data_IF_689578414844
#
_entry.id   IF_689578414844
#
_cell.length_a   1.000
_cell.length_b   1.000
_cell.length_c   1.000
_cell.angle_alpha   90.00
_cell.angle_beta   90.00
_cell.angle_gamma   90.00
#
_symmetry.space_group_name_H-M   'P 1'
#
loop_
_entity.id
_entity.type
_entity.pdbx_description
1 polymer ?
#
# COMPACT_ATOMS: atom_id res chain seq x y z
N UNK A 1 8.91 -4.83 -15.15
CA UNK A 1 7.55 -5.04 -15.83
C UNK A 1 7.70 -5.09 -17.16
N UNK A 2 6.41 -6.20 -17.31
CA UNK A 2 5.98 -6.68 -17.89
C UNK A 2 5.60 -5.77 -19.31
N UNK A 3 6.51 -5.27 -20.39
CA UNK A 3 6.42 -4.08 -21.18
C UNK A 3 5.11 -4.58 -21.87
N UNK A 4 5.04 -5.01 -22.47
CA UNK A 4 3.65 -5.67 -23.60
C UNK A 4 1.73 -5.33 -22.63
N UNK A 5 2.12 -5.11 -20.90
CA UNK A 5 1.03 -5.37 -20.53
C UNK A 5 0.55 -3.55 -19.87
N UNK A 6 1.78 -2.26 -19.81
CA UNK A 6 1.51 -1.08 -19.43
C UNK A 6 0.47 -0.68 -20.19
N UNK A 7 -0.16 -0.08 -19.23
CA UNK A 7 -1.43 0.89 -19.55
C UNK A 7 -1.27 2.09 -19.38
N UNK A 8 -0.58 3.19 -20.03
CA UNK A 8 -0.39 4.09 -19.56
C UNK A 8 -1.59 5.36 -19.84
N UNK A 9 -2.24 5.68 -18.65
CA UNK A 9 -3.71 6.58 -18.28
C UNK A 9 -3.19 8.01 -18.15
N UNK A 10 -3.60 8.52 -18.90
CA UNK A 10 -3.59 10.34 -19.10
C UNK A 10 -4.83 11.00 -18.13
N UNK A 11 -5.82 10.97 -19.09
CA UNK A 11 -7.23 11.59 -18.37
C UNK A 11 -7.95 11.00 -17.49
N UNK A 12 -8.06 12.22 -16.55
CA UNK A 12 -8.67 11.72 -15.07
C UNK A 12 -9.92 10.56 -15.50
N UNK A 13 -10.49 10.77 -16.85
CA UNK A 13 -11.94 9.75 -16.70
C UNK A 13 -11.59 8.29 -16.59
N UNK A 14 -10.31 8.16 -18.12
CA UNK A 14 -9.50 6.48 -18.19
C UNK A 14 -9.15 6.40 -17.08
N UNK A 15 -8.75 6.59 -15.81
CA UNK A 15 -7.88 6.27 -14.60
C UNK A 15 -8.98 5.73 -14.05
N UNK A 16 -10.19 6.76 -13.77
CA UNK A 16 -11.42 6.25 -12.93
C UNK A 16 -11.90 4.80 -13.90
N UNK A 17 -12.54 4.70 -15.04
CA UNK A 17 -12.56 4.33 -16.15
C UNK A 17 -11.70 2.78 -15.62
N UNK A 18 -10.76 2.57 -15.95
CA UNK A 18 -9.57 1.49 -15.71
C UNK A 18 -9.64 1.08 -14.03
N UNK A 19 -9.67 1.83 -13.18
CA UNK A 19 -9.54 1.68 -11.99
C UNK A 19 -11.01 0.82 -11.16
N UNK A 20 -12.16 1.11 -12.01
CA UNK A 20 -13.63 0.88 -11.79
C UNK A 20 -13.38 -0.30 -12.12
N UNK A 21 -13.01 -1.28 -13.58
CA UNK A 21 -12.47 -2.25 -13.98
C UNK A 21 -11.95 -3.28 -13.49
N UNK A 22 -10.85 -2.79 -12.19
CA UNK A 22 -10.19 -3.55 -11.32
C UNK A 22 -11.17 -4.29 -10.05
N UNK A 23 -11.91 -3.32 -10.01
CA UNK A 23 -12.46 -3.72 -8.72
C UNK A 23 -13.62 -5.43 -8.88
N UNK A 24 -13.58 -5.81 -7.89
CA UNK A 24 -15.02 -7.20 -7.80
C UNK A 24 -16.03 -6.70 -7.74
N UNK A 25 -17.22 -6.98 -7.98
CA UNK A 25 -18.41 -6.72 -7.29
C UNK A 25 -18.75 -6.64 -5.76
N UNK A 26 -18.78 -5.83 -5.02
CA UNK A 26 -18.75 -5.32 -3.99
C UNK A 26 -18.42 -4.00 -3.19
N UNK A 27 -18.71 -3.84 -2.28
CA UNK A 27 -18.47 -2.70 -1.41
C UNK A 27 -17.57 -1.60 -1.99
N UNK A 28 -16.19 -1.67 -2.16
CA UNK A 28 -15.19 -0.79 -3.01
C UNK A 28 -15.64 -0.34 -4.07
N UNK A 29 -15.98 -1.45 -4.96
CA UNK A 29 -17.05 -1.02 -6.10
C UNK A 29 -17.92 0.38 -6.50
N UNK A 30 -18.90 -0.35 -5.09
CA UNK A 30 -19.79 1.03 -5.02
C UNK A 30 -18.96 2.08 -4.57
N UNK A 31 -18.53 1.81 -3.31
CA UNK A 31 -18.11 3.30 -2.66
C UNK A 31 -17.57 4.20 -4.59
N UNK A 32 -16.54 3.49 -5.19
CA UNK A 32 -16.27 4.32 -6.24
C UNK A 32 -17.03 4.69 -7.06
N UNK A 33 -18.19 3.74 -7.47
CA UNK A 33 -19.37 4.01 -8.15
C UNK A 33 -19.82 5.77 -7.55
N UNK A 34 -20.70 5.25 -6.63
CA UNK A 34 -21.14 6.74 -5.78
C UNK A 34 -20.95 8.00 -5.55
N UNK A 35 -19.66 8.10 -5.73
CA UNK A 35 -18.80 8.93 -5.16
C UNK A 35 -18.66 9.15 -4.00
N UNK A 36 -18.27 7.63 -3.45
CA UNK A 36 -18.17 7.82 -2.12
C UNK A 36 -16.11 7.57 -1.57
N UNK A 37 -15.88 7.11 -0.78
CA UNK A 37 -14.37 7.15 0.11
C UNK A 37 -13.59 6.90 -1.36
N UNK A 38 -13.89 5.84 -1.91
CA UNK A 38 -12.65 4.97 -2.39
C UNK A 38 -12.82 5.89 -3.77
N UNK A 39 -13.95 6.61 -4.51
CA UNK A 39 -13.94 7.47 -5.51
C UNK A 39 -13.11 8.94 -5.36
N UNK A 40 -13.21 9.51 -4.21
CA UNK A 40 -12.11 10.63 -3.69
C UNK A 40 -10.46 10.51 -3.39
N UNK A 41 -10.58 8.93 -3.43
CA UNK A 41 -9.02 8.68 -3.25
C UNK A 41 -8.55 8.59 -4.94
N UNK A 42 -9.47 8.10 -5.88
CA UNK A 42 -9.26 8.01 -7.11
C UNK A 42 -9.42 9.19 -8.29
N UNK A 43 -10.10 10.21 -7.66
CA UNK A 43 -9.93 11.17 -8.17
C UNK A 43 -8.62 11.76 -7.64
N UNK A 44 -8.13 11.68 -6.13
CA UNK A 44 -6.84 12.23 -6.09
C UNK A 44 -5.68 11.75 -6.91
N UNK A 45 -5.91 10.32 -6.92
CA UNK A 45 -4.76 9.68 -7.46
C UNK A 45 -4.77 9.70 -8.90
N UNK A 46 -5.80 9.81 -10.25
CA UNK A 46 -6.12 10.83 -11.19
C UNK A 46 -5.42 12.16 -11.23
N UNK A 47 -4.96 12.47 -10.13
CA UNK A 47 -4.16 13.83 -11.14
C UNK A 47 -3.38 14.36 -11.36
N UNK A 48 -2.00 13.30 -11.77
CA UNK A 48 -1.13 13.00 -12.47
C UNK A 48 -1.25 11.72 -13.53
N UNK A 49 -0.84 11.56 -14.38
CA UNK A 49 -1.16 10.37 -15.25
C UNK A 49 -0.35 9.05 -14.88
N UNK A 50 -1.19 8.21 -14.87
CA UNK A 50 -1.00 6.50 -13.96
C UNK A 50 -0.78 5.81 -14.79
N UNK A 51 0.14 4.65 -14.62
CA UNK A 51 0.36 3.41 -15.10
C UNK A 51 0.09 2.16 -14.27
N UNK A 52 -0.71 1.51 -15.20
CA UNK A 52 -0.83 -0.13 -14.11
C UNK A 52 0.47 -0.98 -15.61
N UNK A 53 0.56 -2.58 -14.73
CA UNK A 53 1.61 -3.41 -15.12
C UNK A 53 1.57 -4.50 -14.63
N UNK A 54 1.80 -5.80 -15.43
CA UNK A 54 2.12 -7.09 -15.08
C UNK A 54 3.04 -7.08 -14.58
N UNK A 55 3.77 -7.94 -13.56
CA UNK A 55 5.18 -8.07 -13.48
C UNK A 55 5.59 -8.64 -14.28
N UNK A 56 6.70 -8.64 -14.72
CA UNK A 56 7.90 -9.86 -15.55
C UNK A 56 8.42 -10.41 -14.72
N UNK A 57 9.06 -10.39 -13.43
CA UNK A 57 9.37 -11.23 -12.68
C UNK A 57 8.81 -10.81 -11.00
N UNK A 58 7.75 -11.88 -11.11
CA UNK A 58 6.87 -11.63 -9.76
C UNK A 58 7.59 -11.66 -8.58
N UNK A 59 8.58 -12.36 -8.19
CA UNK A 59 9.23 -12.61 -7.06
C UNK A 59 9.75 -10.98 -6.49
N UNK A 60 10.34 -10.20 -7.25
CA UNK A 60 11.29 -9.51 -7.25
C UNK A 60 10.56 -8.13 -7.21
N UNK A 61 9.66 -8.21 -7.69
CA UNK A 61 8.53 -6.69 -8.23
C UNK A 61 7.26 -6.80 -7.30
N UNK A 62 7.12 -8.03 -6.79
CA UNK A 62 5.99 -7.64 -5.58
C UNK A 62 6.17 -6.91 -4.47
N UNK A 63 7.57 -6.68 -4.20
CA UNK A 63 7.80 -5.51 -2.98
C UNK A 63 8.33 -4.55 -3.46
N UNK A 64 8.53 -4.20 -4.60
CA UNK A 64 9.56 -2.99 -5.29
C UNK A 64 8.86 -1.80 -5.07
N UNK A 65 7.38 -1.69 -4.60
CA UNK A 65 6.73 -0.54 -4.02
C UNK A 65 6.95 0.70 -5.08
N UNK A 66 5.89 0.18 -6.01
CA UNK A 66 6.21 0.89 -7.59
C UNK A 66 5.21 2.00 -7.54
N UNK A 67 4.32 2.05 -6.27
CA UNK A 67 3.75 3.42 -6.22
C UNK A 67 4.22 4.69 -5.74
N UNK A 68 5.40 4.61 -5.29
CA UNK A 68 6.23 5.64 -5.26
C UNK A 68 6.68 6.05 -6.31
N UNK A 69 7.05 5.46 -7.40
CA UNK A 69 7.26 6.29 -8.69
C UNK A 69 5.85 5.97 -9.70
N UNK A 70 5.05 5.96 -9.54
CA UNK A 70 3.68 6.39 -10.02
C UNK A 70 2.75 5.19 -10.83
N UNK A 71 3.79 3.77 -10.29
CA UNK A 71 3.28 2.48 -11.11
C UNK A 71 1.91 1.41 -10.31
N UNK A 72 1.27 1.20 -10.48
CA UNK A 72 0.18 0.07 -9.68
C UNK A 72 1.10 -1.23 -10.47
N UNK A 73 1.14 -1.73 -9.51
CA UNK A 73 1.83 -3.84 -10.10
C UNK A 73 0.47 -4.23 -9.95
N UNK A 74 0.17 -4.84 -11.13
CA UNK A 74 -0.90 -5.97 -10.85
C UNK A 74 -0.99 -7.13 -10.54
N UNK A 75 -1.90 -7.85 -9.57
CA UNK A 75 -1.32 -8.98 -9.08
C UNK A 75 -2.78 -9.69 -8.58
N UNK A 76 -2.55 -10.83 -8.55
CA UNK A 76 -3.35 -12.19 -8.29
C UNK A 76 -3.45 -12.48 -7.14
N UNK A 77 -4.74 -12.25 -6.89
CA UNK A 77 -5.02 -13.09 -5.09
C UNK A 77 -6.11 -13.83 -5.60
N UNK A 78 -6.19 -14.92 -4.67
CA UNK A 78 -7.09 -15.97 -4.67
C UNK A 78 -8.90 -15.55 -4.45
N UNK A 79 -8.59 -14.40 -3.02
CA UNK A 79 -9.79 -13.47 -2.75
C UNK A 79 -9.84 -12.19 -3.42
N UNK A 80 -11.26 -11.66 -4.65
CA UNK A 80 -10.63 -10.65 -4.99
C UNK A 80 -10.97 -9.56 -4.29
N UNK A 81 -11.75 -9.62 -3.00
CA UNK A 81 -11.97 -8.47 -1.85
C UNK A 81 -10.49 -7.90 -1.06
N UNK A 82 -9.28 -9.06 -1.30
CA UNK A 82 -8.04 -8.88 -0.75
C UNK A 82 -7.13 -8.20 -1.61
N UNK A 83 -7.67 -8.69 -2.86
CA UNK A 83 -6.62 -8.02 -4.01
C UNK A 83 -7.02 -6.28 -4.05
N UNK A 84 -8.88 -5.54 -4.31
CA UNK A 84 -9.05 -5.10 -4.09
C UNK A 84 -8.10 -3.95 -3.27
N UNK A 85 -8.26 -4.67 -1.76
CA UNK A 85 -7.95 -3.79 -0.89
C UNK A 85 -6.00 -3.58 -0.83
N UNK A 86 -5.65 -4.32 -1.62
CA UNK A 86 -4.00 -4.22 -1.97
C UNK A 86 -4.61 -2.89 -3.01
N UNK A 87 -4.85 -2.96 -4.00
CA UNK A 87 -4.84 -2.08 -5.22
C UNK A 87 -5.10 -0.41 -4.18
N UNK A 88 -6.23 -0.87 -3.30
CA UNK A 88 -6.63 0.67 -2.55
C UNK A 88 -5.70 1.27 -1.91
N UNK A 89 -4.76 0.39 -1.49
CA UNK A 89 -3.58 0.87 -0.20
C UNK A 89 -2.53 1.22 -1.52
N UNK A 90 -2.27 1.21 -2.42
CA UNK A 90 -1.34 1.42 -3.61
C UNK A 90 -1.61 2.43 -4.14
N UNK A 91 -2.84 2.82 -4.63
CA UNK A 91 -3.61 3.98 -5.37
C UNK A 91 -3.52 5.01 -4.05
N UNK A 92 -3.88 4.55 -3.04
CA UNK A 92 -3.68 5.39 -1.77
C UNK A 92 -2.88 6.02 -1.48
N UNK A 93 -1.49 5.37 -1.67
CA UNK A 93 0.03 5.79 -1.65
C UNK A 93 0.55 6.39 -2.28
N UNK A 94 -0.02 6.31 -3.80
CA UNK A 94 0.36 7.20 -4.57
C UNK A 94 -0.12 8.41 -4.99
N UNK A 95 -1.58 8.38 -4.35
CA UNK A 95 -2.27 9.26 -4.11
C UNK A 95 -1.48 10.61 -3.33
N UNK A 96 -1.30 9.82 -2.34
CA UNK A 96 -1.11 10.66 -0.53
C UNK A 96 0.42 11.25 -0.75
N UNK A 97 1.39 10.68 -0.92
CA UNK A 97 2.98 10.50 -0.49
C UNK A 97 3.15 12.22 -1.49
N UNK A 98 3.98 12.52 -0.51
CA UNK A 98 4.09 14.18 -1.49
C UNK A 98 5.51 14.16 -1.97
N UNK A 99 5.91 14.99 -2.69
CA UNK A 99 7.24 14.73 -3.37
C UNK A 99 7.80 15.98 -2.95
N UNK A 100 9.42 16.17 -3.23
CA UNK A 100 10.32 16.94 -2.21
C UNK A 100 11.41 17.26 -2.68
N UNK A 101 11.68 18.11 -3.61
CA UNK A 101 13.17 18.66 -3.90
C UNK A 101 14.18 18.97 -3.35
N UNK A 102 15.07 18.33 -2.92
CA UNK A 102 16.28 18.23 -2.49
C UNK A 102 15.97 18.31 -0.71
N UNK A 103 14.88 17.05 -0.27
CA UNK A 103 14.65 16.42 0.96
C UNK A 103 15.56 15.80 1.17
N UNK A 104 16.11 15.90 2.59
CA UNK A 104 17.01 14.75 3.40
C UNK A 104 16.59 14.08 3.52
N UNK A 105 17.51 12.57 3.81
CA UNK A 105 16.99 11.47 4.13
C UNK A 105 15.73 11.28 5.43
N UNK A 106 16.44 12.07 6.22
CA UNK A 106 15.50 12.10 7.22
C UNK A 106 13.85 12.85 7.31
N UNK A 107 13.67 13.16 6.45
CA UNK A 107 12.59 13.86 5.35
C UNK A 107 12.13 12.57 4.55
N UNK A 108 12.50 11.83 3.92
CA UNK A 108 12.66 11.08 3.33
C UNK A 108 11.79 9.84 3.96
N UNK A 109 12.47 9.70 5.37
CA UNK A 109 12.28 8.30 6.85
C UNK A 109 10.71 8.80 7.02
N UNK A 110 10.40 9.98 7.30
CA UNK A 110 9.49 10.67 8.32
C UNK A 110 8.33 10.26 7.18
N UNK A 111 8.14 11.09 5.83
CA UNK A 111 7.47 11.30 5.17
C UNK A 111 6.81 9.42 4.34
N UNK A 112 7.75 8.80 4.47
CA UNK A 112 7.68 7.10 3.71
C UNK A 112 6.69 6.71 5.12
N UNK A 113 7.35 6.65 6.41
CA UNK A 113 6.40 6.04 7.52
C UNK A 113 4.99 7.01 7.69
N UNK A 114 5.00 8.16 7.44
CA UNK A 114 3.50 8.55 7.53
C UNK A 114 2.94 8.14 6.61
N UNK A 115 3.16 8.16 5.33
CA UNK A 115 2.38 7.37 4.30
C UNK A 115 2.07 6.36 4.30
N UNK A 116 2.68 4.92 4.73
CA UNK A 116 2.50 3.90 5.01
C UNK A 116 1.46 3.72 6.33
N UNK A 117 1.58 4.56 7.48
CA UNK A 117 1.10 4.54 8.47
C UNK A 117 -0.49 5.15 7.88
N UNK A 118 -0.96 5.77 7.38
CA UNK A 118 -1.82 6.35 6.74
C UNK A 118 -2.47 5.61 5.47
N UNK A 119 -2.03 4.92 4.60
CA UNK A 119 -2.05 3.38 3.80
C UNK A 119 -3.03 2.65 4.31
N UNK A 120 -1.37 1.91 5.68
CA UNK A 120 -2.23 0.58 6.01
C UNK A 120 -3.35 1.11 6.91
N UNK A 121 -3.22 1.99 7.74
CA UNK A 121 -4.69 2.40 8.63
C UNK A 121 -5.99 2.69 7.74
N UNK A 122 -5.82 3.54 6.87
CA UNK A 122 -7.19 3.38 5.91
C UNK A 122 -7.53 2.16 5.20
N UNK A 123 -6.54 1.60 4.96
CA UNK A 123 -6.98 0.10 4.30
C UNK A 123 -7.18 -1.16 4.93
N UNK A 124 -6.82 -1.30 6.27
CA UNK A 124 -6.27 -2.49 7.20
C UNK A 124 -7.41 -2.39 8.09
N UNK A 125 -8.22 -1.08 8.55
CA UNK A 125 -8.62 -0.32 9.67
C UNK A 125 -10.09 0.26 9.28
N UNK A 126 -9.56 1.17 8.85
CA UNK A 126 -11.20 2.79 8.68
C UNK A 126 -11.72 1.88 7.27
N UNK A 127 -11.49 1.26 6.64
CA UNK A 127 -12.28 0.79 5.35
C UNK A 127 -13.55 -0.20 6.25
N UNK A 128 -12.95 -0.85 7.49
CA UNK A 128 -14.34 -1.67 7.85
C UNK A 128 -14.72 -0.63 8.68
N UNK A 129 -15.31 0.46 8.87
CA UNK A 129 -15.67 1.23 9.83
C UNK A 129 -16.84 1.78 8.44
N UNK A 130 -16.15 2.57 6.93
CA UNK A 130 -16.62 2.77 6.02
C UNK A 130 -17.71 2.17 5.07
N UNK A 131 -16.94 0.72 5.30
CA UNK A 131 -17.91 -0.43 4.31
C UNK A 131 -17.55 -1.87 5.00
N UNK A 132 -18.32 -1.75 6.39
CA UNK A 132 -19.05 -3.00 7.38
C UNK A 132 -19.05 -4.31 6.67
N UNK A 133 -19.77 -4.28 5.97
CA UNK A 133 -19.79 -5.45 5.54
C UNK A 133 -18.71 -6.46 3.89
N UNK A 134 -17.75 -5.54 3.91
CA UNK A 134 -16.36 -6.04 3.79
C UNK A 134 -15.55 -6.58 4.12
N UNK A 135 -15.83 -6.70 5.35
CA UNK A 135 -14.37 -7.43 7.14
C UNK A 135 -15.30 -9.11 6.03
N UNK A 136 -16.42 -9.54 6.36
CA UNK A 136 -17.24 -11.00 5.91
C UNK A 136 -16.30 -11.18 4.45
N UNK A 137 -16.35 -10.85 3.34
CA UNK A 137 -15.71 -10.85 2.12
C UNK A 137 -14.12 -11.02 2.09
N UNK A 138 -13.65 -10.05 3.39
CA UNK A 138 -11.56 -10.04 3.31
C UNK A 138 -11.23 -11.67 3.75
N UNK A 139 -11.15 -11.41 5.31
CA UNK A 139 -10.46 -12.70 5.96
C UNK A 139 -11.34 -13.79 6.45
N UNK A 140 -10.93 -14.78 6.59
CA UNK A 140 -11.52 -15.60 7.43
C UNK A 140 -11.32 -15.75 8.73
N UNK A 141 -10.00 -14.89 9.30
CA UNK A 141 -9.06 -15.17 10.42
C UNK A 141 -9.36 -13.63 11.22
N UNK A 142 -9.25 -13.58 12.71
CA UNK A 142 -9.61 -12.33 12.89
C UNK A 142 -8.15 -11.66 12.60
N UNK A 143 -8.48 -9.57 12.23
CA UNK A 143 -7.29 -8.88 12.27
C UNK A 143 -7.82 -7.83 13.20
N UNK A 144 -6.62 -7.17 13.26
CA UNK A 144 -6.24 -5.90 14.22
C UNK A 144 -7.27 -4.95 14.29
N UNK A 145 -7.86 -4.92 13.40
CA UNK A 145 -9.52 -4.15 13.35
C UNK A 145 -10.37 -4.62 14.16
N UNK A 146 -10.72 -5.89 14.68
CA UNK A 146 -11.75 -6.36 14.99
C UNK A 146 -11.70 -6.35 16.30
N UNK A 147 -10.46 -5.78 17.00
CA UNK A 147 -10.26 -5.26 18.32
C UNK A 147 -11.27 -4.45 18.65
N UNK A 148 -11.78 -3.27 17.84
CA UNK A 148 -12.44 -2.30 17.60
C UNK A 148 -13.46 -2.32 17.21
N UNK A 149 -13.71 -3.17 16.33
CA UNK A 149 -14.85 -3.07 15.23
C UNK A 149 -15.45 -4.43 15.96
N UNK A 150 -15.41 -5.23 16.55
CA UNK A 150 -16.10 -6.26 17.37
C UNK A 150 -15.34 -6.81 18.65
N UNK A 151 -15.06 -5.47 20.12
CA UNK A 151 -14.53 -5.94 21.20
C UNK A 151 -14.85 -6.53 21.82
N UNK A 152 -16.27 -7.85 21.94
CA UNK A 152 -17.25 -8.28 22.16
C UNK A 152 -16.34 -9.58 21.85
N UNK A 153 -15.86 -10.03 20.85
CA UNK A 153 -15.45 -10.96 19.74
C UNK A 153 -16.76 -11.43 18.94
N UNK A 154 -17.88 -10.53 19.47
CA UNK A 154 -18.83 -11.54 18.45
C UNK A 154 -19.28 -10.56 17.15
N UNK A 155 -18.34 -11.16 16.37
CA UNK A 155 -18.54 -10.83 14.79
C UNK A 155 -19.85 -10.56 13.89
N UNK A 156 -21.23 -11.03 14.68
CA UNK A 156 -22.64 -10.75 14.48
C UNK A 156 -23.06 -9.52 15.10
N UNK A 157 -22.14 -8.43 16.04
CA UNK A 157 -22.33 -7.21 16.45
C UNK A 157 -21.62 -6.65 16.74
N UNK A 158 -21.60 -5.07 15.65
CA UNK A 158 -20.20 -4.36 15.39
C UNK A 158 -20.24 -3.57 16.76
N UNK A 159 -19.50 -2.73 16.90
CA UNK A 159 -19.80 -1.65 17.93
C UNK A 159 -19.96 -0.45 17.30
N UNK A 160 -21.30 -0.35 17.26
CA UNK A 160 -22.11 0.38 17.06
C UNK A 160 -21.93 2.04 17.48
N UNK A 161 -21.27 2.23 18.68
CA UNK A 161 -20.76 3.52 18.92
C UNK A 161 -19.70 3.83 17.77
N UNK A 162 -18.59 2.98 18.02
CA UNK A 162 -17.72 3.33 16.84
C UNK A 162 -17.77 3.28 15.26
N UNK A 163 -19.01 2.71 14.76
CA UNK A 163 -19.54 3.21 13.67
C UNK A 163 -20.20 4.53 13.36
N UNK A 164 -20.99 5.23 14.83
CA UNK A 164 -21.43 6.72 14.37
C UNK A 164 -20.56 7.24 14.68
N UNK A 165 -19.71 7.04 15.34
CA UNK A 165 -18.71 8.12 15.62
C UNK A 165 -17.32 8.20 13.62
N UNK A 166 -17.40 7.19 13.32
CA UNK A 166 -17.01 7.42 11.61
C UNK A 166 -17.73 8.08 11.44
N UNK A 167 -19.20 7.77 11.19
CA UNK A 167 -20.15 8.80 10.02
C UNK A 167 -20.09 10.44 10.62
N UNK A 168 -19.99 10.36 11.65
CA UNK A 168 -20.44 11.91 11.90
C UNK A 168 -19.20 12.78 12.44
N UNK A 169 -17.44 11.61 12.34
CA UNK A 169 -16.06 12.65 12.31
C UNK A 169 -15.14 11.70 12.03
N UNK A 170 -15.17 11.22 10.54
CA UNK A 170 -13.90 10.50 9.93
C UNK A 170 -12.56 10.82 10.59
N UNK A 171 -12.73 11.58 10.38
CA UNK A 171 -11.10 12.34 10.55
C UNK A 171 -10.81 12.40 12.00
N UNK A 172 -11.50 12.59 13.05
CA UNK A 172 -11.02 12.47 14.85
C UNK A 172 -11.09 10.74 14.69
N UNK A 173 -12.10 10.08 14.36
CA UNK A 173 -12.36 8.39 14.36
C UNK A 173 -11.16 7.68 13.69
N UNK A 174 -10.31 8.47 12.64
CA UNK A 174 -8.86 8.05 11.97
C UNK A 174 -7.78 8.06 12.59
N UNK A 175 -7.72 9.45 12.87
CA UNK A 175 -6.69 9.64 14.09
C UNK A 175 -6.67 9.05 15.62
N UNK A 176 -7.72 8.51 15.79
CA UNK A 176 -7.56 7.82 17.09
C UNK A 176 -6.96 6.18 16.67
N UNK A 177 -7.41 5.61 15.22
CA UNK A 177 -7.46 3.94 14.78
C UNK A 177 -5.62 4.26 14.65
N UNK A 178 -5.00 5.30 13.51
CA UNK A 178 -3.58 5.82 13.46
C UNK A 178 -2.68 6.00 14.86
N UNK A 179 -3.06 6.86 15.85
CA UNK A 179 -2.26 6.10 17.21
C UNK A 179 -2.78 5.31 18.18
N UNK A 180 -3.91 4.25 17.74
CA UNK A 180 -4.01 3.02 18.26
C UNK A 180 -2.65 2.05 17.66
N UNK A 181 -2.37 2.08 16.79
CA UNK A 181 -1.55 1.46 15.28
C UNK A 181 -0.42 1.79 15.76
N UNK A 182 0.31 3.40 16.13
CA UNK A 182 1.43 3.52 16.39
C UNK A 182 1.34 2.82 17.50
N UNK A 183 0.64 2.74 18.80
CA UNK A 183 0.89 2.33 20.22
C UNK A 183 1.54 1.15 19.59
N UNK A 184 1.25 0.07 18.90
CA UNK A 184 1.62 -1.23 18.89
C UNK A 184 3.30 -1.32 17.95
N UNK A 185 3.11 -0.29 17.12
CA UNK A 185 4.60 -0.42 16.29
C UNK A 185 5.79 0.05 17.06
N UNK A 186 5.50 1.08 17.82
CA UNK A 186 5.77 2.04 18.53
C UNK A 186 6.65 1.73 20.27
N UNK A 187 5.94 0.19 20.21
CA UNK A 187 5.79 -0.13 22.09
C UNK A 187 7.54 -0.63 22.03
N UNK A 188 7.69 -0.57 23.30
CA UNK A 188 9.11 -1.30 23.61
C UNK A 188 9.04 -2.74 23.54
N UNK A 189 10.04 -3.65 23.25
CA UNK A 189 9.58 -5.36 22.95
C UNK A 189 9.35 -5.82 24.03
N UNK A 190 9.41 -5.48 25.71
CA UNK A 190 8.67 -5.80 26.76
C UNK A 190 7.22 -5.48 26.89
N UNK A 191 6.56 -4.97 26.02
CA UNK A 191 5.21 -4.75 26.24
C UNK A 191 4.92 -5.54 24.99
N UNK A 192 5.06 -6.01 23.98
CA UNK A 192 4.39 -7.13 23.35
C UNK A 192 4.18 -8.26 23.31
N UNK A 193 3.28 -8.49 23.23
CA UNK A 193 2.21 -10.06 23.49
C UNK A 193 3.32 -10.57 21.87
N UNK A 194 3.58 -11.34 22.08
CA UNK A 194 4.38 -12.26 21.49
C UNK A 194 3.61 -13.50 20.46
N UNK A 195 2.72 -14.07 21.40
CA UNK A 195 1.80 -14.98 20.90
C UNK A 195 0.55 -14.29 20.32
N UNK A 196 0.57 -12.73 20.10
CA UNK A 196 -0.63 -12.02 19.35
C UNK A 196 -0.18 -12.01 18.03
N UNK A 197 -0.10 -12.78 16.75
CA UNK A 197 0.09 -12.44 15.36
C UNK A 197 -0.35 -11.64 14.90
N UNK A 198 -1.23 -10.42 15.06
CA UNK A 198 -1.43 -9.24 14.66
C UNK A 198 -0.64 -8.20 15.05
N UNK A 199 -0.06 -8.27 16.22
CA UNK A 199 0.80 -7.42 17.13
C UNK A 199 1.88 -7.27 16.46
N UNK A 200 2.48 -9.10 16.25
CA UNK A 200 3.79 -9.27 15.95
C UNK A 200 4.21 -8.76 14.12
N UNK A 201 2.99 -9.12 13.39
CA UNK A 201 2.97 -8.84 12.20
C UNK A 201 3.09 -7.00 11.91
N UNK A 202 2.18 -6.60 12.79
CA UNK A 202 2.43 -4.89 12.64
C UNK A 202 3.71 -4.25 13.05
N UNK A 203 4.27 -5.00 14.02
CA UNK A 203 5.77 -4.56 14.24
C UNK A 203 6.83 -4.27 13.24
N UNK A 204 6.78 -5.33 11.80
CA UNK A 204 7.65 -5.76 11.40
C UNK A 204 7.35 -4.46 10.17
N UNK A 205 6.55 -4.32 9.60
CA UNK A 205 6.52 -3.09 8.89
C UNK A 205 7.17 -1.95 9.44
N UNK A 206 7.37 -1.44 10.53
CA UNK A 206 8.51 -0.67 10.86
C UNK A 206 10.12 -0.93 10.49
N UNK A 207 9.94 -2.23 10.69
CA UNK A 207 11.69 -2.90 10.14
C UNK A 207 11.85 -2.88 9.00
N UNK A 208 10.71 -3.63 8.07
CA UNK A 208 10.51 -3.10 6.45
C UNK A 208 10.91 -1.62 6.22
N UNK A 209 9.96 -0.77 6.53
CA UNK A 209 10.49 0.97 6.48
C UNK A 209 11.93 1.02 6.54
N UNK A 210 12.31 0.70 7.69
CA UNK A 210 13.71 1.25 7.69
C UNK A 210 14.49 0.58 6.85
N UNK A 211 14.44 -0.49 6.69
CA UNK A 211 15.56 -1.33 5.32
C UNK A 211 15.06 -0.70 4.29
N UNK A 212 14.14 -0.11 3.43
CA UNK A 212 13.46 0.65 2.41
C UNK A 212 14.04 1.81 2.36
N UNK A 213 14.35 2.46 3.49
CA UNK A 213 14.81 3.54 3.62
C UNK A 213 16.46 3.86 2.97
N UNK A 214 16.94 2.64 3.90
CA UNK A 214 18.31 2.77 3.72
C UNK A 214 18.48 1.88 2.24
N UNK A 215 17.99 0.99 1.35
CA UNK A 215 18.02 0.55 -0.06
C UNK A 215 18.34 2.14 -0.66
N UNK A 216 16.85 2.64 -0.37
CA UNK A 216 16.83 3.73 -1.76
C UNK A 216 17.42 5.11 -1.16
N UNK A 217 18.43 4.97 0.00
CA UNK A 217 18.99 6.32 0.41
C UNK A 217 19.98 7.02 -0.87
N UNK A 218 20.44 6.21 -1.19
CA UNK A 218 21.25 6.52 -3.10
C UNK A 218 20.91 6.95 -3.90
N UNK A 219 19.69 7.30 -4.18
CA UNK A 219 18.79 7.26 -5.48
C UNK A 219 17.30 7.83 -5.45
N UNK A 220 16.71 8.43 -4.06
CA UNK A 220 15.76 9.01 -3.88
C UNK A 220 15.77 10.19 -4.26
N UNK A 221 16.24 10.89 -4.57
CA UNK A 221 16.37 12.07 -4.92
C UNK A 221 15.98 12.40 -6.33
N UNK A 222 16.19 11.26 -6.91
CA UNK A 222 16.28 11.06 -9.13
C UNK A 222 14.77 10.65 -9.03
N UNK A 223 13.24 9.93 -7.74
CA UNK A 223 12.61 9.65 -7.80
C UNK A 223 11.87 10.70 -7.65
N UNK A 224 12.27 11.51 -6.54
CA UNK A 224 11.20 12.73 -5.99
C UNK A 224 11.32 13.97 -7.30
N UNK A 225 12.46 14.17 -8.17
CA UNK A 225 12.41 14.92 -9.39
C UNK A 225 11.65 14.59 -10.40
N UNK A 226 11.87 13.26 -10.83
CA UNK A 226 10.89 13.19 -12.08
C UNK A 226 9.68 12.89 -11.42
N UNK A 227 8.91 12.66 -10.23
CA UNK A 227 7.46 12.48 -9.92
C UNK A 227 7.32 14.13 -10.03
N UNK A 228 7.74 15.00 -9.02
CA UNK A 228 8.36 16.63 -9.01
C UNK A 228 7.62 16.96 -10.44
N UNK A 229 8.28 16.65 -11.47
CA UNK A 229 8.63 16.85 -12.96
C UNK A 229 7.41 16.31 -12.81
N UNK A 230 6.28 15.05 -13.05
CA UNK A 230 5.49 15.09 -13.69
C UNK A 230 4.40 15.82 -13.19
N UNK A 231 4.44 16.04 -11.92
CA UNK A 231 3.24 16.69 -10.96
C UNK A 231 3.31 17.90 -11.86
N UNK A 232 4.47 18.42 -12.15
CA UNK A 232 4.67 19.99 -12.66
C UNK A 232 3.93 20.45 -13.99
N UNK A 233 4.14 19.25 -14.63
CA UNK A 233 4.07 19.56 -16.06
C UNK A 233 1.98 19.35 -16.47
N UNK A 234 1.99 18.29 -15.96
CA UNK A 234 0.78 17.72 -15.65
C UNK A 234 -0.45 18.92 -15.25
N UNK A 235 0.06 19.77 -13.79
CA UNK A 235 -0.63 21.04 -14.14
C UNK A 235 -0.38 21.93 -14.82
N UNK A 236 0.52 22.01 -15.56
CA UNK A 236 0.42 22.84 -16.74
C UNK A 236 -0.43 22.40 -18.18
N UNK A 237 -1.01 21.71 -18.13
CA UNK A 237 -1.75 20.93 -18.90
C UNK A 237 -0.99 20.22 -19.95
N UNK A 238 0.29 19.97 -19.84
CA UNK A 238 0.96 18.50 -20.64
C UNK A 238 0.91 17.55 -20.17
N UNK A 239 -0.47 16.92 -19.95
CA UNK A 239 0.06 15.57 -19.38
C UNK A 239 0.30 14.13 -20.16
N UNK A 240 -0.34 14.31 -21.24
CA UNK A 240 -0.02 13.04 -22.36
C UNK A 240 1.77 13.17 -22.80
N UNK A 241 2.69 14.60 -22.96
CA UNK A 241 3.87 14.22 -23.07
C UNK A 241 4.52 14.00 -21.52
N UNK A 242 3.95 14.58 -20.29
CA UNK A 242 4.61 14.33 -19.38
C UNK A 242 4.35 12.54 -18.92
N UNK A 243 3.35 12.04 -18.92
CA UNK A 243 3.34 10.57 -18.74
C UNK A 243 4.02 9.47 -19.69
N UNK A 244 4.18 9.79 -21.03
CA UNK A 244 5.28 9.23 -21.64
C UNK A 244 6.48 9.41 -21.74
N UNK A 245 6.89 10.75 -20.88
CA UNK A 245 8.58 10.68 -20.70
C UNK A 245 8.69 10.21 -19.36
N UNK A 246 7.77 10.28 -18.15
CA UNK A 246 8.43 9.73 -17.55
C UNK A 246 7.80 7.86 -17.39
N UNK A 247 7.25 7.66 -18.04
CA UNK A 247 7.60 5.73 -18.52
C UNK A 247 8.70 6.00 -19.11
N UNK A 248 9.09 6.57 -20.43
CA UNK A 248 10.13 6.21 -20.93
C UNK A 248 11.57 6.55 -20.48
N UNK A 249 11.63 7.69 -19.29
CA UNK A 249 12.77 7.48 -17.74
C UNK A 249 12.72 5.87 -17.26
N UNK A 250 11.44 5.61 -16.74
CA UNK A 250 11.06 4.40 -15.82
C UNK A 250 12.12 3.34 -16.45
N UNK A 251 11.54 2.77 -17.87
CA UNK A 251 12.28 1.65 -18.65
C UNK A 251 13.65 2.33 -19.45
N UNK A 252 13.60 3.58 -19.45
CA UNK A 252 15.56 3.89 -19.71
C UNK A 252 16.96 2.89 -19.74
N UNK A 253 17.60 2.56 -20.02
CA UNK A 253 18.81 1.44 -19.37
C UNK A 253 19.44 2.41 -17.89
N UNK A 254 19.11 3.47 -17.73
CA UNK A 254 20.01 4.07 -16.58
C UNK A 254 18.83 4.10 -15.94
N UNK A 255 18.06 3.48 -15.61
CA UNK A 255 16.62 3.45 -14.59
C UNK A 255 16.62 1.77 -14.40
N UNK A 256 16.10 1.43 -15.52
CA UNK A 256 15.72 -0.33 -15.73
C UNK A 256 17.13 -1.14 -15.96
N UNK A 257 18.46 -0.77 -16.14
CA UNK A 257 19.49 -1.48 -16.26
C UNK A 257 19.53 -2.64 -17.90
N UNK A 258 18.47 -2.37 -18.46
CA UNK A 258 17.93 -2.91 -19.75
C UNK A 258 17.05 -4.11 -19.36
N UNK A 259 16.37 -4.47 -17.81
CA UNK A 259 15.64 -5.36 -17.38
C UNK A 259 14.30 -5.06 -17.44
N UNK A 260 13.84 -3.97 -17.89
CA UNK A 260 12.17 -3.81 -18.04
C UNK A 260 11.87 -3.56 -16.62
N UNK A 261 12.69 -4.04 -15.58
CA UNK A 261 12.39 -3.44 -14.43
C UNK A 261 13.15 -2.12 -13.79
N UNK A 262 12.38 -1.55 -13.79
CA UNK A 262 12.81 0.30 -13.03
C UNK A 262 13.61 0.08 -11.47
N UNK A 263 14.90 0.38 -11.27
CA UNK A 263 16.05 0.14 -10.02
C UNK A 263 15.75 -1.49 -9.74
N UNK A 264 16.00 -1.47 -11.03
CA UNK A 264 16.19 -3.44 -10.52
C UNK A 264 17.59 -3.86 -9.43
N UNK A 265 18.47 -3.53 -9.05
CA UNK A 265 19.09 -3.61 -8.15
C UNK A 265 18.28 -3.12 -6.57
N UNK A 266 17.67 -2.20 -6.18
CA UNK A 266 16.92 -1.77 -5.16
C UNK A 266 15.73 -2.99 -4.86
N UNK A 267 14.89 -3.33 -5.85
CA UNK A 267 14.22 -4.21 -6.43
C UNK A 267 14.61 -5.48 -5.65
N UNK A 268 15.97 -6.00 -6.42
CA UNK A 268 16.48 -7.03 -5.17
C UNK A 268 16.75 -6.95 -4.04
N UNK A 269 17.55 -5.99 -4.06
CA UNK A 269 17.86 -5.58 -2.55
C UNK A 269 16.54 -5.97 -1.38
N UNK A 270 15.65 -4.84 -1.69
CA UNK A 270 14.62 -4.93 -0.59
C UNK A 270 13.61 -6.72 -0.97
N UNK A 271 13.82 -7.03 -1.80
CA UNK A 271 13.44 -8.67 -1.98
C UNK A 271 14.38 -9.64 -0.84
N UNK A 272 15.66 -9.27 -1.11
CA UNK A 272 16.69 -9.72 -0.14
C UNK A 272 16.24 -9.77 1.41
N UNK A 273 16.36 -8.47 1.71
CA UNK A 273 16.11 -8.22 2.98
C UNK A 273 14.38 -8.41 3.58
N UNK A 274 13.46 -8.55 2.26
CA UNK A 274 12.17 -8.83 3.40
C UNK A 274 12.14 -10.44 3.36
N UNK A 275 12.84 -10.93 2.40
CA UNK A 275 12.64 -12.59 2.52
C UNK A 275 13.55 -12.97 4.11
N UNK A 276 15.34 -12.05 4.43
CA UNK A 276 15.46 -12.41 5.11
C UNK A 276 14.68 -12.35 6.48
N UNK A 277 13.56 -11.00 7.02
CA UNK A 277 12.62 -10.57 7.48
C UNK A 277 11.71 -11.70 7.72
N UNK A 278 11.52 -12.30 6.72
CA UNK A 278 10.08 -13.58 6.75
C UNK A 278 11.12 -14.66 7.56
N UNK A 279 12.04 -15.11 6.99
CA UNK A 279 12.47 -16.27 7.61
C UNK A 279 13.06 -16.35 8.60
N UNK A 280 13.22 -15.13 9.50
CA UNK A 280 13.67 -14.69 10.95
C UNK A 280 12.25 -14.66 11.69
N UNK A 281 11.31 -14.33 11.09
CA UNK A 281 9.58 -14.31 11.78
C UNK A 281 9.44 -15.67 11.72
N UNK A 282 9.60 -16.46 10.63
CA UNK A 282 8.84 -18.00 10.44
C UNK A 282 9.71 -19.08 11.90
N UNK A 283 11.10 -18.50 11.95
CA UNK A 283 11.60 -19.08 12.86
C UNK A 283 11.05 -19.01 14.30
N UNK A 284 10.86 -17.48 14.79
CA UNK A 284 10.57 -17.34 16.15
C UNK A 284 9.67 -17.64 16.13
N UNK A 285 8.23 -17.63 14.96
CA UNK A 285 6.26 -18.67 15.51
C UNK A 285 6.46 -19.95 15.36
N UNK A 286 7.75 -20.51 15.11
CA UNK A 286 7.92 -21.95 15.14
C UNK A 286 8.48 -22.53 16.39
N UNK A 287 9.65 -21.65 17.26
CA UNK A 287 10.28 -21.97 18.29
C UNK A 287 9.20 -21.81 19.33
N UNK A 288 8.07 -20.78 19.09
CA UNK A 288 6.95 -20.12 19.86
C UNK A 288 5.83 -21.22 19.69
N UNK A 289 5.98 -21.95 18.90
CA UNK A 289 4.81 -23.08 18.53
C UNK A 289 3.47 -22.79 17.99
N UNK A 290 4.00 -21.37 16.95
CA UNK A 290 2.75 -20.47 16.75
C UNK A 290 2.53 -20.78 14.95
N UNK A 291 1.89 -19.92 14.27
CA UNK A 291 1.89 -20.31 13.11
C UNK A 291 2.49 -19.15 12.44
N UNK A 292 3.21 -20.17 11.79
CA UNK A 292 4.35 -19.17 10.23
C UNK A 292 3.83 -18.46 9.56
N UNK A 293 4.34 -17.93 8.72
CA UNK A 293 3.83 -16.72 7.43
C UNK A 293 3.72 -17.69 6.40
N UNK A 294 4.47 -18.18 6.15
CA UNK A 294 4.88 -19.42 4.72
C UNK A 294 3.55 -20.71 5.11
N UNK A 295 2.69 -20.29 5.97
CA UNK A 295 2.02 -21.63 5.58
C UNK A 295 2.66 -22.60 6.52
N UNK A 296 2.10 -23.79 6.82
CA UNK A 296 2.54 -25.22 6.75
C UNK A 296 3.47 -25.73 5.55
N UNK A 297 4.48 -26.05 5.34
CA UNK A 297 4.33 -27.08 3.98
C UNK A 297 3.74 -27.82 4.08
N UNK A 298 3.51 -28.46 2.81
CA UNK A 298 2.53 -29.47 2.46
C UNK A 298 3.27 -30.36 2.84
N UNK A 299 2.57 -31.46 3.71
CA UNK A 299 2.90 -32.55 4.21
C UNK A 299 3.35 -33.66 3.28
#
# INVERSE_FOLDING_TARGET
MKIDSIDLLVDRGSIHDYVMNLWADGPIAESHRKGGMVHDIVDRFGKVPRFFYEPSEPHIEWTHFSSWWGGILLCDYDNPYIRDLRYLHEIYHAATLPYLRGCSIGMLESKNFANERQASTLTEMAIYLEMPGLRALTFDHPIFMDRFLYPSGDFARPDTQLLDHWKADSRTTFDFLLEQRRRVIEAPASKIDADDPQVVWLRRYGEQGKNWVRIWSHRYGEVEDAMLTLIERSAAGERTEAGHDHLAWLLSDAVSGGTGIPFHGEARAFRNAFDALVAAYDRAMTDSGEVAVRGKAPA
#
